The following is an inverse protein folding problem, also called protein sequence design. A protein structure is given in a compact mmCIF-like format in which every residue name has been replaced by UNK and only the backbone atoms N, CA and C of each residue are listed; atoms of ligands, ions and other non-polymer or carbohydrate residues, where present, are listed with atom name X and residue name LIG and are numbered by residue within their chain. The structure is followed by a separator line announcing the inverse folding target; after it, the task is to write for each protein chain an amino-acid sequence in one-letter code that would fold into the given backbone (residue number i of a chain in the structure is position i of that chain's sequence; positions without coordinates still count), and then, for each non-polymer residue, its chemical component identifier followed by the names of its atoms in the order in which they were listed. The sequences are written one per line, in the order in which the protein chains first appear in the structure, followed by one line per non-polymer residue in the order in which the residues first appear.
data_IF_096083196832
#
_entry.id   IF_096083196832
#
_cell.length_a   1.000
_cell.length_b   1.000
_cell.length_c   1.000
_cell.angle_alpha   90.00
_cell.angle_beta   90.00
_cell.angle_gamma   90.00
#
_symmetry.space_group_name_H-M   'P 1'
#
loop_
_entity.id
_entity.type
_entity.pdbx_description
1 polymer ?
#
# COMPACT_ATOMS: atom_id res chain seq x y z
N UNK A 1 -25.92 -45.47 30.90
CA UNK A 1 -25.13 -44.40 31.91
C UNK A 1 -24.12 -43.46 31.02
N UNK A 2 -24.49 -42.58 30.57
CA UNK A 2 -23.68 -41.44 29.48
C UNK A 2 -22.79 -40.39 30.47
N UNK A 3 -21.54 -40.68 29.69
CA UNK A 3 -20.85 -39.03 29.68
C UNK A 3 -19.17 -39.35 29.30
N UNK A 4 -19.23 -39.57 28.07
CA UNK A 4 -17.69 -39.20 27.40
C UNK A 4 -17.90 -37.58 26.97
N UNK A 5 -17.26 -36.75 28.13
CA UNK A 5 -17.17 -35.57 27.70
C UNK A 5 -16.08 -35.39 26.30
N UNK A 6 -16.35 -34.67 25.15
CA UNK A 6 -15.88 -34.23 24.06
C UNK A 6 -15.48 -33.24 24.01
N UNK A 7 -14.97 -32.37 24.88
CA UNK A 7 -14.56 -31.22 24.20
C UNK A 7 -13.75 -30.97 22.87
N UNK A 8 -15.25 -29.98 21.96
CA UNK A 8 -14.52 -29.57 20.75
C UNK A 8 -14.15 -28.03 21.15
N UNK A 9 -13.27 -27.81 21.17
CA UNK A 9 -12.40 -26.44 21.07
C UNK A 9 -12.59 -26.38 19.01
N UNK A 10 -13.25 -25.15 19.01
CA UNK A 10 -13.37 -24.80 17.32
C UNK A 10 -12.96 -23.35 17.34
N UNK A 11 -11.74 -23.03 17.61
CA UNK A 11 -11.66 -21.43 17.63
C UNK A 11 -10.02 -21.46 17.23
N UNK A 12 -9.04 -22.07 16.95
CA UNK A 12 -7.82 -21.77 16.92
C UNK A 12 -7.52 -21.87 15.45
N UNK A 13 -8.67 -22.55 14.36
CA UNK A 13 -8.43 -21.64 12.99
C UNK A 13 -8.84 -20.79 12.01
N UNK A 14 -9.80 -20.31 12.40
CA UNK A 14 -10.73 -19.53 12.06
C UNK A 14 -9.84 -17.99 12.62
N UNK A 15 -9.52 -17.91 13.64
CA UNK A 15 -8.69 -17.00 13.77
C UNK A 15 -7.75 -16.03 13.32
N UNK A 16 -6.80 -17.57 12.65
CA UNK A 16 -5.58 -17.27 12.48
C UNK A 16 -5.89 -16.71 10.31
N UNK A 17 -7.16 -17.02 9.64
CA UNK A 17 -7.32 -16.80 8.56
C UNK A 17 -7.47 -15.27 8.79
N UNK A 18 -8.21 -14.33 9.83
CA UNK A 18 -8.95 -13.16 9.22
C UNK A 18 -7.72 -12.11 10.08
N UNK A 19 -6.84 -12.74 11.12
CA UNK A 19 -5.29 -11.52 11.44
C UNK A 19 -4.82 -11.29 9.99
N UNK A 20 -4.60 -12.70 9.14
CA UNK A 20 -3.96 -12.70 8.39
C UNK A 20 -4.48 -11.40 6.66
N UNK A 21 -5.65 -11.32 6.77
CA UNK A 21 -6.33 -10.63 5.82
C UNK A 21 -6.46 -9.30 6.26
N UNK A 22 -6.61 -8.62 7.31
CA UNK A 22 -6.78 -7.25 8.25
C UNK A 22 -5.22 -6.78 7.96
N UNK A 23 -4.05 -7.46 7.79
CA UNK A 23 -3.08 -7.28 7.87
C UNK A 23 -2.73 -6.76 6.07
N UNK A 24 -3.57 -7.62 5.69
CA UNK A 24 -2.90 -6.99 3.97
C UNK A 24 -4.12 -6.61 3.23
N UNK A 25 -4.94 -5.89 4.06
CA UNK A 25 -5.95 -4.39 3.99
C UNK A 25 -5.23 -2.90 4.05
N UNK A 26 -3.92 -3.20 5.36
CA UNK A 26 -3.28 -1.90 5.34
C UNK A 26 -1.69 -1.75 4.59
N UNK A 27 -1.73 -3.09 3.44
CA UNK A 27 -0.38 -3.09 2.81
C UNK A 27 -0.87 -1.72 1.54
N UNK A 28 0.03 -0.46 2.29
CA UNK A 28 0.42 0.52 0.80
C UNK A 28 -0.01 0.09 -0.39
N UNK A 29 -0.99 -0.06 -0.90
CA UNK A 29 -1.28 -0.35 -2.19
C UNK A 29 -0.20 0.49 -3.67
N UNK A 30 0.09 1.66 -2.98
CA UNK A 30 1.51 2.35 -4.10
C UNK A 30 2.54 2.20 -3.04
N UNK A 31 3.42 2.15 -3.75
CA UNK A 31 4.81 2.34 -3.28
C UNK A 31 5.74 3.13 -3.75
N UNK A 32 4.86 4.38 -3.81
CA UNK A 32 5.28 5.44 -4.05
C UNK A 32 6.45 6.04 -3.30
N UNK A 33 6.44 5.92 -1.96
CA UNK A 33 7.20 6.41 -0.83
C UNK A 33 8.33 5.76 -1.27
N UNK A 34 8.35 4.60 -0.87
CA UNK A 34 9.85 3.66 -0.96
C UNK A 34 10.23 4.02 -2.08
N UNK A 35 10.12 4.01 -3.50
CA UNK A 35 10.46 4.72 -4.68
C UNK A 35 11.14 5.75 -4.43
N UNK A 36 9.96 6.65 -4.21
CA UNK A 36 11.04 8.34 -4.12
C UNK A 36 12.13 7.99 -2.69
N UNK A 37 12.21 7.48 -2.39
CA UNK A 37 13.45 6.78 -1.05
C UNK A 37 14.65 6.65 -2.00
N UNK A 38 14.27 5.29 -2.68
CA UNK A 38 15.33 4.50 -3.58
C UNK A 38 15.68 5.49 -4.69
N UNK A 39 15.00 6.72 -5.04
CA UNK A 39 15.82 7.11 -6.17
C UNK A 39 16.14 8.59 -5.63
N UNK A 40 16.24 8.54 -4.38
CA UNK A 40 16.50 9.63 -3.56
C UNK A 40 15.87 11.45 -3.85
N UNK A 41 14.39 11.28 -3.96
CA UNK A 41 13.59 12.22 -4.56
C UNK A 41 12.39 12.51 -3.26
N UNK A 42 12.49 14.04 -3.25
CA UNK A 42 11.89 14.92 -2.33
C UNK A 42 10.35 14.62 -2.43
N UNK A 43 9.06 14.59 -2.02
CA UNK A 43 7.55 14.74 -1.97
C UNK A 43 7.80 15.99 -2.74
N UNK A 44 8.47 17.37 -2.34
CA UNK A 44 8.33 18.84 -2.75
C UNK A 44 8.84 18.57 -4.22
N UNK A 45 10.10 17.84 -4.42
CA UNK A 45 10.52 17.92 -5.69
C UNK A 45 9.33 17.27 -6.88
N UNK A 46 8.47 16.27 -6.37
CA UNK A 46 7.93 15.03 -7.31
C UNK A 46 6.50 16.01 -7.44
N UNK A 47 6.02 17.19 -6.55
CA UNK A 47 4.95 18.12 -6.44
C UNK A 47 5.15 19.17 -7.71
N UNK A 48 6.59 19.72 -7.38
CA UNK A 48 7.39 20.52 -8.24
C UNK A 48 7.21 20.54 -9.87
N UNK A 49 7.55 18.84 -9.99
CA UNK A 49 7.94 18.65 -11.52
C UNK A 49 6.15 18.33 -11.62
N UNK A 50 5.46 17.65 -11.22
CA UNK A 50 4.14 17.96 -11.58
C UNK A 50 2.72 18.69 -11.42
N UNK A 51 3.62 20.20 -10.87
CA UNK A 51 2.72 21.40 -10.66
C UNK A 51 1.60 21.08 -9.67
N UNK A 52 1.51 20.27 -8.70
CA UNK A 52 0.70 20.00 -8.01
C UNK A 52 1.04 20.41 -6.59
N UNK A 53 0.41 20.14 -5.28
CA UNK A 53 0.81 20.47 -4.19
C UNK A 53 1.35 19.70 -3.70
N UNK A 54 2.23 19.94 -2.42
CA UNK A 54 3.07 19.04 -2.11
C UNK A 54 2.27 17.79 -0.91
N UNK A 55 1.00 18.60 -0.07
CA UNK A 55 0.13 18.25 0.52
C UNK A 55 -0.59 16.61 -0.29
N UNK A 56 -0.70 16.82 -1.80
CA UNK A 56 -1.32 16.14 -2.60
C UNK A 56 -0.31 14.46 -2.96
N UNK A 57 0.99 14.93 -2.81
CA UNK A 57 1.74 13.45 -3.10
C UNK A 57 2.02 13.01 -1.95
N UNK A 58 1.44 14.18 -0.44
CA UNK A 58 2.27 13.22 0.54
C UNK A 58 0.56 12.36 0.80
N UNK A 59 -0.95 12.66 0.20
CA UNK A 59 -2.04 12.14 0.16
C UNK A 59 -1.66 10.66 -0.73
N UNK A 60 -0.87 10.63 -1.38
CA UNK A 60 -0.59 9.53 -2.48
C UNK A 60 0.53 8.37 -1.77
N UNK A 61 1.39 8.99 -1.27
CA UNK A 61 2.01 8.25 -0.59
C UNK A 61 1.53 7.76 1.04
N UNK A 62 0.07 8.09 1.44
CA UNK A 62 -0.10 7.46 2.75
C UNK A 62 -1.32 6.68 2.55
N UNK A 63 -1.48 6.36 0.93
CA UNK A 63 -2.96 5.87 0.14
C UNK A 63 -4.00 6.57 0.51
N UNK A 64 -3.85 7.64 1.11
CA UNK A 64 -5.33 8.56 1.27
C UNK A 64 -6.17 8.83 -0.29
N UNK A 65 -5.30 9.04 -0.75
CA UNK A 65 -5.85 9.45 -2.46
C UNK A 65 -4.88 8.80 -3.04
N UNK A 66 -5.23 8.46 -4.47
CA UNK A 66 -5.11 7.98 -5.54
C UNK A 66 -4.56 8.52 -6.67
N UNK A 67 -3.11 8.84 -7.15
CA UNK A 67 -3.15 9.07 -8.50
C UNK A 67 -3.62 8.65 -9.16
N UNK A 68 -4.44 9.28 -10.33
CA UNK A 68 -4.92 8.82 -11.72
C UNK A 68 -3.76 8.44 -12.32
N UNK A 69 -4.01 7.61 -13.32
CA UNK A 69 -3.57 6.85 -14.22
C UNK A 69 -2.27 7.45 -15.53
N UNK A 70 -2.64 8.57 -15.97
CA UNK A 70 -2.10 9.76 -16.69
C UNK A 70 -0.84 10.19 -14.99
N UNK A 71 -0.96 10.72 -14.11
CA UNK A 71 -0.43 10.94 -13.10
C UNK A 71 0.47 10.12 -12.91
N UNK A 72 0.29 9.00 -12.76
CA UNK A 72 1.03 7.37 -11.90
C UNK A 72 1.96 7.29 -13.31
N UNK A 73 1.60 7.43 -14.55
CA UNK A 73 2.50 7.39 -15.84
C UNK A 73 3.55 8.18 -16.01
N UNK A 74 3.28 9.96 -15.40
CA UNK A 74 3.99 11.17 -15.67
C UNK A 74 4.72 10.51 -14.44
N UNK A 75 4.83 10.07 -13.09
CA UNK A 75 5.42 9.91 -11.65
C UNK A 75 6.86 8.75 -12.48
N UNK A 76 6.06 7.89 -13.10
CA UNK A 76 7.33 6.45 -13.05
C UNK A 76 8.21 7.26 -14.42
N UNK A 77 7.60 8.34 -15.45
CA UNK A 77 8.75 9.07 -16.41
C UNK A 77 9.37 9.61 -16.18
N UNK A 78 9.16 10.84 -14.85
CA UNK A 78 10.01 11.90 -14.37
C UNK A 78 11.12 11.05 -13.51
N UNK A 79 10.68 9.74 -12.28
CA UNK A 79 11.54 8.89 -11.48
C UNK A 79 12.31 7.81 -12.50
N UNK A 80 12.50 7.90 -13.84
CA UNK A 80 12.54 6.46 -14.42
C UNK A 80 12.98 5.66 -13.69
N UNK A 81 11.34 4.71 -13.47
CA UNK A 81 11.15 3.28 -12.82
C UNK A 81 9.77 3.07 -13.92
N UNK A 82 9.78 1.64 -14.45
CA UNK A 82 8.69 1.12 -14.01
C UNK A 82 7.46 1.34 -13.14
N UNK A 83 5.99 1.41 -14.18
CA UNK A 83 4.79 1.62 -13.53
C UNK A 83 4.39 0.68 -12.35
N UNK A 84 4.83 -0.66 -12.95
CA UNK A 84 4.74 -1.73 -11.76
C UNK A 84 5.34 -1.98 -10.80
N UNK A 85 6.76 -1.16 -10.44
CA UNK A 85 7.40 -0.45 -8.97
C UNK A 85 6.71 0.16 -8.53
N UNK A 86 6.21 1.28 -9.06
CA UNK A 86 4.92 2.19 -8.40
C UNK A 86 4.04 1.51 -7.68
N UNK A 87 3.59 0.16 -7.53
CA UNK A 87 2.52 -0.57 -7.01
C UNK A 87 2.88 -1.65 -6.86
N UNK A 88 2.38 -2.42 -5.11
CA UNK A 88 2.79 -3.49 -4.79
C UNK A 88 2.16 -4.48 -5.46
N UNK A 89 2.35 -6.03 -5.42
CA UNK A 89 1.47 -6.81 -6.22
C UNK A 89 0.67 -7.62 -5.12
#
# INVERSE_FOLDING_TARGET
MSCHHFAREPAKSIIFAFNNNLLRMTKEINRLKAVLAEVGKTNVWLAEQLGVNPTTVSKWCTNTCQPDLHTLSRIAELLNVSRRELLRP
#
